data_IF_650180116592
#
_entry.id   IF_650180116592
#
_cell.length_a   1.000
_cell.length_b   1.000
_cell.length_c   1.000
_cell.angle_alpha   90.00
_cell.angle_beta   90.00
_cell.angle_gamma   90.00
#
_symmetry.space_group_name_H-M   'P 1'
#
loop_
_entity.id
_entity.type
_entity.pdbx_description
1 polymer ?
#
# COMPACT_ATOMS: atom_id res chain seq x y z
N UNK A 1 -7.19 8.64 42.62
CA UNK A 1 -5.59 9.11 41.91
C UNK A 1 -5.44 8.56 40.90
N UNK A 2 -5.22 7.55 40.57
CA UNK A 2 -5.31 7.67 38.59
C UNK A 2 -6.62 7.49 38.16
N UNK A 3 -7.80 6.43 38.51
CA UNK A 3 -8.77 6.40 37.60
C UNK A 3 -9.57 7.72 37.68
N UNK A 4 -9.59 8.81 38.05
CA UNK A 4 -10.44 10.11 38.12
C UNK A 4 -9.26 10.94 37.13
N UNK A 5 -8.11 10.78 37.41
CA UNK A 5 -7.24 11.64 36.24
C UNK A 5 -7.40 11.05 34.61
N UNK A 6 -7.87 9.66 34.54
CA UNK A 6 -8.37 8.89 33.49
C UNK A 6 -9.73 9.68 33.02
N UNK A 7 -10.33 9.87 33.79
CA UNK A 7 -11.78 10.59 33.67
C UNK A 7 -11.67 11.75 33.07
N UNK A 8 -11.15 12.51 33.94
CA UNK A 8 -10.71 14.24 33.51
C UNK A 8 -10.21 14.16 32.38
N UNK A 9 -9.42 13.36 31.50
CA UNK A 9 -8.68 13.31 29.94
C UNK A 9 -9.93 12.30 28.86
N UNK A 10 -11.00 11.81 29.38
CA UNK A 10 -11.98 11.15 28.84
C UNK A 10 -12.74 12.09 28.31
N UNK A 11 -12.60 13.45 28.58
CA UNK A 11 -13.40 14.29 28.29
C UNK A 11 -13.04 15.16 26.64
N UNK A 12 -11.54 15.08 26.83
CA UNK A 12 -11.05 15.98 25.56
C UNK A 12 -10.66 14.42 24.64
N UNK A 13 -10.64 13.52 25.04
CA UNK A 13 -10.25 12.20 23.88
C UNK A 13 -11.17 11.69 22.79
N UNK A 14 -12.52 11.96 23.51
CA UNK A 14 -13.20 11.16 22.20
C UNK A 14 -13.41 12.00 21.12
N UNK A 15 -13.57 13.82 21.00
CA UNK A 15 -13.25 14.70 20.11
C UNK A 15 -12.04 14.41 19.48
N UNK A 16 -11.19 14.53 20.18
CA UNK A 16 -9.54 14.70 19.70
C UNK A 16 -9.27 13.20 18.88
N UNK A 17 -10.31 12.18 19.27
CA UNK A 17 -9.86 11.03 18.45
C UNK A 17 -10.81 11.13 17.31
N UNK A 18 -11.98 11.32 17.16
CA UNK A 18 -12.25 11.54 16.03
C UNK A 18 -11.68 13.02 15.22
N UNK A 19 -10.99 13.83 15.83
CA UNK A 19 -10.37 14.59 14.88
C UNK A 19 -9.42 14.20 13.75
N UNK A 20 -8.76 13.20 14.56
CA UNK A 20 -7.14 12.36 14.62
C UNK A 20 -7.43 11.67 13.82
N UNK A 21 -8.98 10.83 13.44
CA UNK A 21 -9.36 9.56 12.54
C UNK A 21 -9.26 10.46 11.22
N UNK A 22 -10.56 11.85 11.23
CA UNK A 22 -10.64 12.70 10.09
C UNK A 22 -9.14 13.27 9.17
N UNK A 23 -8.64 13.46 10.40
CA UNK A 23 -6.79 13.82 9.59
C UNK A 23 -6.11 12.44 9.21
N UNK A 24 -6.18 11.47 9.41
CA UNK A 24 -5.76 10.36 8.78
C UNK A 24 -6.56 10.13 7.52
N UNK A 25 -7.78 10.02 7.56
CA UNK A 25 -8.75 9.83 6.86
C UNK A 25 -8.33 10.78 5.19
N UNK A 26 -8.11 11.67 5.50
CA UNK A 26 -7.62 13.17 4.14
C UNK A 26 -6.47 12.47 3.80
N UNK A 27 -5.44 12.44 4.70
CA UNK A 27 -4.08 12.01 4.29
C UNK A 27 -3.84 10.34 4.22
N UNK A 28 -4.93 9.20 4.43
CA UNK A 28 -5.15 8.35 3.19
C UNK A 28 -5.37 8.48 2.26
N UNK A 29 -6.87 9.06 1.74
CA UNK A 29 -7.02 9.15 0.67
C UNK A 29 -6.34 10.61 -0.40
N UNK A 30 -5.25 11.20 0.23
CA UNK A 30 -4.39 11.98 -0.69
C UNK A 30 -3.53 10.80 -1.59
N UNK A 31 -2.80 10.16 -0.04
CA UNK A 31 -1.95 9.15 -0.45
C UNK A 31 -2.65 8.14 -1.43
N UNK A 32 -4.02 7.42 -1.52
CA UNK A 32 -4.66 7.05 -2.61
C UNK A 32 -4.45 7.29 -3.78
N UNK A 33 -5.15 8.55 -4.15
CA UNK A 33 -5.00 9.56 -5.17
C UNK A 33 -3.78 9.86 -5.72
N UNK A 34 -2.71 9.94 -5.02
CA UNK A 34 -1.04 10.17 -5.70
C UNK A 34 -0.58 8.73 -6.15
N UNK A 35 -1.59 7.76 -5.36
CA UNK A 35 -0.75 6.29 -5.96
C UNK A 35 -2.03 5.57 -7.14
N UNK A 36 -2.88 6.14 -7.36
CA UNK A 36 -3.65 5.84 -8.29
C UNK A 36 -3.24 6.73 -10.12
N UNK A 37 -2.65 7.81 -10.25
CA UNK A 37 -1.76 8.37 -10.94
C UNK A 37 -0.58 7.90 -11.29
N UNK A 38 -0.14 7.76 -10.20
CA UNK A 38 1.73 7.10 -10.75
C UNK A 38 1.24 5.58 -10.77
N UNK A 39 1.10 4.84 -10.46
CA UNK A 39 1.12 3.54 -10.44
C UNK A 39 0.19 2.78 -11.44
N UNK A 40 -0.71 3.47 -12.08
CA UNK A 40 -2.06 2.84 -13.09
C UNK A 40 -1.07 3.47 -14.52
N UNK A 41 -0.34 4.18 -14.26
CA UNK A 41 0.96 5.01 -15.50
C UNK A 41 1.33 3.36 -15.47
N UNK A 42 2.57 3.39 -14.36
CA UNK A 42 3.73 2.03 -14.66
C UNK A 42 2.78 0.84 -15.34
N UNK A 43 1.34 0.47 -14.10
CA UNK A 43 1.33 -0.79 -14.47
C UNK A 43 0.63 -1.19 -15.82
N UNK A 44 0.16 -0.06 -16.69
CA UNK A 44 -0.22 -0.04 -17.81
C UNK A 44 0.92 -0.52 -19.08
N UNK A 45 2.17 0.27 -18.85
CA UNK A 45 3.04 -0.24 -19.51
C UNK A 45 3.45 -1.83 -19.16
N UNK A 46 3.64 -2.06 -18.03
CA UNK A 46 4.13 -3.27 -17.56
C UNK A 46 3.20 -4.48 -18.32
N UNK A 47 1.58 -4.04 -18.30
CA UNK A 47 0.62 -5.01 -19.37
C UNK A 47 0.71 -5.02 -20.60
N UNK A 48 1.49 -4.05 -20.70
CA UNK A 48 1.96 -3.86 -22.15
C UNK A 48 2.87 -4.68 -22.62
N UNK A 49 4.19 -5.01 -21.88
CA UNK A 49 5.20 -5.73 -21.98
C UNK A 49 5.10 -6.74 -21.72
N UNK A 50 4.29 -7.41 -20.75
CA UNK A 50 3.54 -9.10 -20.47
C UNK A 50 3.20 -9.26 -21.88
N UNK A 51 2.22 -8.60 -22.43
CA UNK A 51 1.52 -9.45 -23.73
C UNK A 51 2.45 -9.49 -24.65
N UNK A 52 3.46 -8.28 -24.69
CA UNK A 52 4.31 -8.20 -25.55
C UNK A 52 5.40 -9.82 -25.44
N UNK A 53 6.01 -10.11 -24.24
CA UNK A 53 6.87 -11.43 -23.65
C UNK A 53 5.63 -12.43 -23.80
N UNK A 54 4.42 -12.54 -23.60
CA UNK A 54 3.51 -13.92 -24.51
C UNK A 54 3.28 -13.83 -25.61
N UNK A 55 3.14 -12.79 -26.53
CA UNK A 55 3.36 -13.13 -27.99
C UNK A 55 4.91 -13.83 -28.40
N UNK A 56 5.97 -13.49 -27.96
CA UNK A 56 7.07 -13.15 -28.08
C UNK A 56 7.78 -14.98 -27.91
N UNK A 57 7.36 -15.61 -27.13
CA UNK A 57 7.32 -16.74 -26.73
C UNK A 57 6.47 -17.52 -27.74
N UNK A 58 5.20 -17.15 -27.96
CA UNK A 58 4.24 -17.95 -29.17
C UNK A 58 4.86 -17.86 -30.65
N UNK A 59 5.61 -16.82 -30.76
CA UNK A 59 6.18 -16.65 -31.99
C UNK A 59 7.65 -17.44 -31.74
N UNK A 60 8.19 -17.85 -30.93
CA UNK A 60 9.82 -18.11 -31.32
C UNK A 60 10.61 -16.50 -32.02
N UNK A 61 9.98 -15.74 -30.81
CA UNK A 61 11.00 -14.39 -31.59
C UNK A 61 12.07 -14.52 -30.67
N UNK A 62 13.56 -14.47 -31.53
CA UNK A 62 14.83 -14.31 -30.40
C UNK A 62 15.01 -13.34 -30.00
N UNK A 63 14.81 -12.44 -31.17
CA UNK A 63 15.11 -11.00 -31.02
C UNK A 63 14.44 -10.16 -30.31
N UNK A 64 13.38 -10.55 -29.76
CA UNK A 64 12.81 -9.70 -28.54
C UNK A 64 13.36 -9.05 -26.93
N UNK A 65 14.32 -9.49 -26.68
CA UNK A 65 14.88 -9.01 -25.87
C UNK A 65 15.81 -7.56 -26.45
N UNK A 66 16.27 -7.90 -27.49
CA UNK A 66 17.22 -6.81 -28.09
C UNK A 66 15.73 -5.89 -28.19
N UNK A 67 14.57 -5.84 -28.85
CA UNK A 67 13.83 -5.48 -29.11
C UNK A 67 13.11 -4.07 -27.38
N UNK A 68 12.77 -5.18 -26.91
CA UNK A 68 12.34 -4.66 -25.30
C UNK A 68 13.74 -3.64 -24.84
N UNK A 69 14.90 -4.11 -24.60
CA UNK A 69 15.83 -2.85 -24.35
C UNK A 69 15.84 -1.90 -25.09
N UNK A 70 15.41 -1.40 -26.30
CA UNK A 70 15.33 -0.07 -26.76
C UNK A 70 13.69 0.83 -26.21
N UNK A 71 13.34 0.13 -25.51
CA UNK A 71 12.25 1.01 -24.29
C UNK A 71 12.80 0.85 -22.99
N UNK A 72 12.90 2.40 -23.19
CA UNK A 72 13.45 2.94 -21.65
C UNK A 72 12.29 3.81 -21.08
N UNK A 73 11.18 3.91 -21.32
CA UNK A 73 10.36 4.01 -20.71
C UNK A 73 9.31 3.11 -19.69
N UNK A 74 9.43 1.95 -20.10
CA UNK A 74 9.30 0.66 -18.90
C UNK A 74 10.11 0.42 -17.92
N UNK A 75 9.99 -0.38 -16.62
CA UNK A 75 10.88 -0.69 -15.70
C UNK A 75 11.41 -1.71 -16.73
N UNK A 76 10.44 -2.68 -16.94
CA UNK A 76 11.11 -3.48 -18.00
C UNK A 76 12.16 -3.62 -18.79
N UNK A 77 12.09 -2.26 -19.80
CA UNK A 77 13.14 -2.29 -20.67
C UNK A 77 14.07 -1.59 -20.61
N UNK A 78 13.77 -0.58 -19.16
CA UNK A 78 15.35 -0.22 -18.81
C UNK A 78 16.26 -1.52 -18.20
N UNK A 79 15.67 -2.40 -17.24
CA UNK A 79 16.09 -3.41 -17.09
C UNK A 79 16.81 -3.99 -17.75
N UNK A 80 16.40 -4.40 -18.79
CA UNK A 80 16.58 -5.32 -20.37
C UNK A 80 18.01 -4.32 -21.09
N UNK A 81 18.13 -2.87 -20.85
CA UNK A 81 18.77 -2.30 -22.06
C UNK A 81 20.28 -2.50 -20.78
N UNK A 82 19.94 -2.15 -19.75
CA UNK A 82 21.63 -2.65 -18.92
C UNK A 82 21.73 -4.03 -19.05
N UNK A 83 20.91 -5.17 -18.63
CA UNK A 83 20.96 -6.52 -19.05
C UNK A 83 21.97 -6.65 -20.14
N UNK A 84 21.40 -6.29 -21.50
CA UNK A 84 21.95 -6.08 -22.36
C UNK A 84 23.18 -5.91 -22.96
N UNK A 85 23.46 -4.47 -22.31
CA UNK A 85 25.10 -3.91 -22.45
C UNK A 85 25.77 -4.97 -21.46
N UNK A 86 25.12 -5.12 -20.62
CA UNK A 86 26.15 -6.35 -19.10
C UNK A 86 26.65 -7.54 -20.29
N UNK A 87 25.36 -7.89 -21.01
CA UNK A 87 26.27 -9.35 -21.33
C UNK A 87 26.56 -9.17 -22.75
N UNK A 88 26.34 -8.33 -23.50
CA UNK A 88 28.03 -7.21 -24.37
C UNK A 88 29.18 -8.05 -23.86
N UNK A 89 29.21 -7.07 -22.58
CA UNK A 89 30.31 -6.96 -21.68
C UNK A 89 31.31 -7.68 -21.34
N UNK A 90 30.25 -8.29 -20.19
CA UNK A 90 30.83 -9.57 -19.36
C UNK A 90 30.05 -11.23 -19.43
N UNK A 91 29.41 -11.20 -20.52
CA UNK A 91 28.52 -12.37 -20.49
C UNK A 91 27.17 -12.26 -19.60
N UNK A 92 27.20 -13.72 -19.42
CA UNK A 92 25.59 -14.23 -18.45
C UNK A 92 26.39 -14.11 -17.17
N UNK A 93 27.44 -13.58 -16.58
CA UNK A 93 27.84 -13.60 -15.33
C UNK A 93 28.05 -12.52 -14.74
N UNK A 94 27.02 -12.69 -13.23
CA UNK A 94 26.47 -11.33 -12.85
C UNK A 94 25.31 -10.31 -13.05
N UNK A 95 24.33 -11.72 -14.43
CA UNK A 95 22.93 -11.22 -14.39
C UNK A 95 22.31 -10.83 -13.54
N UNK A 96 22.20 -11.74 -13.03
CA UNK A 96 21.16 -12.14 -11.87
C UNK A 96 20.88 -11.04 -10.37
N UNK A 97 22.80 -10.82 -10.73
CA UNK A 97 22.78 -9.87 -9.24
C UNK A 97 22.44 -9.05 -9.55
N UNK A 98 22.37 -7.95 -11.29
CA UNK A 98 22.19 -6.94 -11.76
C UNK A 98 20.52 -6.80 -11.17
N UNK A 99 20.25 -7.82 -11.77
CA UNK A 99 18.18 -7.72 -11.65
C UNK A 99 17.74 -8.06 -10.07
N UNK A 100 18.79 -8.57 -9.10
CA UNK A 100 18.40 -8.45 -7.97
C UNK A 100 18.56 -7.08 -7.63
N UNK A 101 19.68 -6.43 -7.27
CA UNK A 101 19.72 -5.10 -7.21
C UNK A 101 18.91 -4.33 -7.53
N UNK A 102 18.35 -4.28 -8.71
CA UNK A 102 17.58 -3.62 -9.55
C UNK A 102 15.98 -3.50 -9.23
N UNK A 103 15.75 -4.88 -9.12
CA UNK A 103 14.79 -4.35 -8.08
C UNK A 103 14.56 -4.12 -6.38
N UNK A 104 15.78 -4.17 -6.06
CA UNK A 104 15.51 -3.38 -4.33
C UNK A 104 16.15 -2.46 -4.58
N UNK A 105 16.27 -1.92 -5.39
CA UNK A 105 16.11 -0.13 -6.13
C UNK A 105 15.02 0.15 -5.87
N UNK A 106 14.10 -0.14 -7.05
CA UNK A 106 12.77 0.58 -7.91
C UNK A 106 11.73 -0.03 -6.64
N UNK A 107 11.69 -1.24 -5.78
CA UNK A 107 10.61 -1.53 -5.16
C UNK A 107 10.48 -1.05 -3.57
N UNK A 108 11.09 0.06 -3.04
CA UNK A 108 10.55 1.17 -2.15
C UNK A 108 9.65 2.48 -2.84
N UNK A 109 10.08 2.45 -4.01
CA UNK A 109 9.82 3.46 -4.63
C UNK A 109 7.68 3.00 -5.09
N UNK A 110 7.91 1.74 -5.49
CA UNK A 110 6.69 1.39 -6.26
C UNK A 110 5.71 1.06 -4.88
N UNK A 111 6.26 0.67 -3.57
CA UNK A 111 6.13 0.61 -1.97
C UNK A 111 5.40 1.86 -1.56
N UNK A 112 5.97 2.92 -1.84
CA UNK A 112 6.00 4.09 -1.14
C UNK A 112 4.33 4.13 -1.10
N UNK A 113 4.09 4.72 0.64
CA UNK A 113 2.62 4.92 1.28
C UNK A 113 2.01 3.45 0.89
N UNK A 114 2.37 2.57 0.67
CA UNK A 114 1.68 1.26 1.11
C UNK A 114 1.60 0.61 2.10
N UNK A 115 3.05 0.73 2.70
CA UNK A 115 3.15 0.78 4.36
C UNK A 115 1.78 1.65 5.22
N UNK A 116 1.79 2.85 4.97
CA UNK A 116 1.15 3.83 5.53
C UNK A 116 -0.52 3.42 5.59
N UNK A 117 -0.86 3.06 4.44
CA UNK A 117 -2.38 2.67 4.29
C UNK A 117 -2.05 1.11 4.77
N UNK A 118 -1.47 0.12 4.85
CA UNK A 118 -1.77 -0.59 6.03
C UNK A 118 -1.49 -0.87 7.21
N UNK A 119 -0.82 0.49 7.58
CA UNK A 119 -0.79 0.39 8.84
C UNK A 119 -2.63 1.56 9.79
N UNK A 120 -2.46 2.09 8.48
CA UNK A 120 -3.80 2.71 8.78
C UNK A 120 -5.03 2.02 8.68
N UNK A 121 -4.92 1.18 7.77
CA UNK A 121 -5.95 -0.66 7.78
C UNK A 121 -5.80 -1.26 8.76
N UNK A 122 -4.65 -1.26 9.22
CA UNK A 122 -4.78 -2.28 10.87
C UNK A 122 -4.93 -1.68 11.88
N UNK A 123 -5.07 -0.53 12.50
CA UNK A 123 -5.09 0.45 13.31
C UNK A 123 -6.27 1.31 13.33
N UNK A 124 -6.83 1.74 12.52
CA UNK A 124 -7.78 2.69 12.60
C UNK A 124 -9.18 2.30 13.03
N UNK A 125 -9.45 0.69 12.66
CA UNK A 125 -10.61 0.38 13.96
C UNK A 125 -10.25 0.60 15.50
N UNK A 126 -9.33 0.05 15.67
CA UNK A 126 -8.82 -0.35 17.53
C UNK A 126 -8.77 1.36 17.97
N UNK A 127 -8.61 2.35 16.64
CA UNK A 127 -8.80 3.87 17.46
C UNK A 127 -10.19 4.20 17.31
N UNK A 128 -11.01 3.77 16.67
CA UNK A 128 -12.55 3.62 16.43
C UNK A 128 -13.21 2.90 17.82
N UNK A 129 -12.29 1.90 17.95
CA UNK A 129 -13.35 0.81 19.55
C UNK A 129 -12.35 1.44 20.73
N UNK A 130 -11.53 2.36 20.74
CA UNK A 130 -10.92 2.61 21.44
C UNK A 130 -11.61 4.49 22.25
N UNK A 131 -12.08 4.90 21.08
CA UNK A 131 -13.44 5.69 21.09
C UNK A 131 -14.08 5.27 22.04
N UNK A 132 -14.71 4.18 21.36
CA UNK A 132 -16.48 3.75 22.00
C UNK A 132 -16.28 3.22 23.34
N UNK A 133 -14.67 2.89 23.95
CA UNK A 133 -14.59 2.07 25.79
C UNK A 133 -14.69 3.51 26.24
N UNK A 134 -13.72 4.38 25.83
CA UNK A 134 -13.65 5.63 26.64
C UNK A 134 -15.11 6.49 26.88
N UNK A 135 -16.04 6.87 25.28
CA UNK A 135 -17.36 7.17 25.35
C UNK A 135 -18.25 6.50 26.33
N UNK A 136 -18.23 4.96 26.63
CA UNK A 136 -19.07 4.39 27.34
C UNK A 136 -18.31 4.23 29.28
N UNK A 137 -17.66 4.58 29.08
CA UNK A 137 -16.66 4.81 30.65
C UNK A 137 -17.37 6.20 31.02
N UNK A 138 -17.34 6.94 30.03
CA UNK A 138 -17.69 8.79 30.54
C UNK A 138 -19.03 8.83 30.59
N UNK A 139 -19.94 8.05 29.94
CA UNK A 139 -21.73 7.69 30.07
C UNK A 139 -21.71 7.34 31.48
N UNK A 140 -20.81 6.31 31.68
CA UNK A 140 -21.14 5.14 33.26
C UNK A 140 -20.79 6.50 34.21
N UNK A 141 -19.72 7.63 34.09
CA UNK A 141 -19.45 8.44 35.06
C UNK A 141 -20.09 9.58 35.12
N UNK A 142 -20.78 10.14 34.14
CA UNK A 142 -22.00 10.88 34.62
C UNK A 142 -23.29 11.00 34.72
N UNK A 143 -23.41 9.67 35.02
CA UNK A 143 -24.77 8.67 35.66
C UNK A 143 -24.23 8.74 37.30
N UNK A 144 -23.06 8.06 37.20
CA UNK A 144 -22.45 8.23 39.12
C UNK A 144 -22.56 9.54 40.19
N UNK A 145 -22.38 10.38 39.06
CA UNK A 145 -22.15 11.76 39.47
C UNK A 145 -23.35 12.68 39.94
N UNK A 146 -24.30 12.49 38.34
CA UNK A 146 -25.77 13.19 38.90
C UNK A 146 -26.69 12.75 39.29
N UNK A 147 -27.01 13.42 40.61
CA UNK A 147 -28.31 12.56 41.69
C UNK A 147 -29.42 12.49 40.17
N UNK A 148 -29.69 13.02 39.46
CA UNK A 148 -30.77 12.93 38.52
C UNK A 148 -30.20 13.02 36.89
N UNK A 149 -29.34 12.81 36.91
CA UNK A 149 -29.45 11.74 34.78
C UNK A 149 -29.59 11.04 35.20
N UNK A 150 -31.21 11.33 34.00
CA UNK A 150 -31.74 10.83 33.15
C UNK A 150 -31.45 9.91 32.45
N UNK A 151 -31.72 8.56 32.16
CA UNK A 151 -31.66 7.78 31.10
C UNK A 151 -31.09 8.26 30.09
N UNK A 152 -31.76 9.35 29.44
CA UNK A 152 -31.41 10.09 28.30
C UNK A 152 -30.17 10.40 27.81
N UNK A 153 -29.05 10.29 29.05
CA UNK A 153 -28.07 11.63 28.87
C UNK A 153 -27.09 10.37 28.45
N UNK A 154 -26.95 9.31 29.29
CA UNK A 154 -26.60 7.73 28.74
C UNK A 154 -26.28 7.24 27.69
N UNK A 155 -27.75 7.28 27.62
CA UNK A 155 -28.02 6.74 25.95
C UNK A 155 -27.34 8.00 24.72
N UNK A 156 -27.61 9.06 25.07
CA UNK A 156 -26.91 9.84 24.29
C UNK A 156 -25.17 9.81 23.86
N UNK A 157 -24.65 9.59 25.28
CA UNK A 157 -23.02 8.89 25.29
C UNK A 157 -23.11 8.01 24.48
N UNK A 158 -23.42 6.67 25.11
CA UNK A 158 -23.26 5.67 24.52
C UNK A 158 -23.64 5.57 22.77
N UNK A 159 -24.54 6.39 22.14
CA UNK A 159 -24.85 6.75 20.96
C UNK A 159 -23.68 7.16 20.17
N UNK A 160 -22.99 8.36 21.23
CA UNK A 160 -21.70 9.92 20.51
C UNK A 160 -20.45 8.11 20.48
N UNK A 161 -20.11 7.53 21.80
CA UNK A 161 -19.41 6.70 21.25
C UNK A 161 -19.21 5.09 19.94
N UNK A 162 -20.48 4.90 19.81
CA UNK A 162 -20.44 4.13 18.59
C UNK A 162 -20.03 4.54 17.30
N UNK A 163 -20.68 6.19 17.23
CA UNK A 163 -20.06 6.90 15.95
C UNK A 163 -18.60 6.93 15.99
N UNK A 164 -17.57 6.93 16.91
CA UNK A 164 -16.50 6.56 17.18
C UNK A 164 -15.76 5.00 16.11
N UNK A 165 -16.58 4.21 16.90
CA UNK A 165 -16.11 3.10 15.91
C UNK A 165 -16.74 3.07 14.63
N UNK A 166 -17.61 3.65 14.18
CA UNK A 166 -18.24 3.48 12.64
C UNK A 166 -16.90 4.66 12.00
N UNK A 167 -16.73 5.65 12.72
CA UNK A 167 -16.02 6.36 11.83
C UNK A 167 -14.30 6.15 11.83
N UNK A 168 -14.08 4.86 12.78
CA UNK A 168 -12.67 3.86 12.82
C UNK A 168 -12.66 2.80 11.63
N UNK A 169 -13.60 2.27 11.38
CA UNK A 169 -14.16 1.21 10.17
C UNK A 169 -14.41 2.33 9.23
N UNK A 170 -14.72 3.51 8.92
CA UNK A 170 -14.99 3.70 8.04
C UNK A 170 -13.70 4.67 6.93
N UNK A 171 -12.35 5.14 7.55
CA UNK A 171 -11.58 5.10 7.54
C UNK A 171 -10.24 3.92 7.23
N UNK A 172 -10.50 2.76 8.03
CA UNK A 172 -10.14 1.47 7.83
C UNK A 172 -10.67 0.44 6.25
N UNK A 173 -11.25 0.77 6.02
CA UNK A 173 -11.95 0.15 4.99
C UNK A 173 -11.19 0.33 3.73
N UNK A 174 -11.64 1.29 3.16
CA UNK A 174 -10.66 1.78 1.90
C UNK A 174 -9.29 1.98 1.91
N UNK A 175 -8.55 2.01 3.53
CA UNK A 175 -7.21 1.89 3.12
C UNK A 175 -6.96 0.63 2.88
N UNK A 176 -7.28 -0.76 3.42
CA UNK A 176 -7.09 -2.23 3.13
C UNK A 176 -7.56 -2.50 1.93
N UNK A 177 -8.61 -2.06 1.38
CA UNK A 177 -8.85 -2.36 0.09
C UNK A 177 -7.67 -1.72 -1.36
N UNK A 178 -7.52 0.13 -1.18
CA UNK A 178 -6.18 0.51 -1.81
C UNK A 178 -5.31 -0.56 -1.74
N UNK A 179 -4.83 -0.71 -0.10
CA UNK A 179 -3.84 -1.25 0.18
C UNK A 179 -3.26 -2.87 -0.90
N UNK A 180 -4.04 -3.64 -0.81
CA UNK A 180 -4.53 -4.77 -1.41
C UNK A 180 -4.16 -4.80 -2.56
N UNK A 181 -5.12 -3.50 -3.67
CA UNK A 181 -5.34 -3.29 -5.23
C UNK A 181 -3.69 -3.09 -5.46
N UNK A 182 -3.16 -2.30 -4.93
CA UNK A 182 -1.48 -1.42 -5.17
C UNK A 182 -0.76 -2.81 -4.90
N UNK A 183 -0.61 -3.36 -3.92
CA UNK A 183 0.09 -4.60 -3.74
C UNK A 183 -0.10 -5.49 -4.93
N UNK A 184 -1.24 -5.67 -5.22
CA UNK A 184 -1.12 -6.64 -6.29
C UNK A 184 -0.48 -5.84 -7.32
N UNK A 185 -0.55 -4.97 -8.26
CA UNK A 185 -0.11 -4.33 -8.91
C UNK A 185 1.38 -4.20 -8.83
N UNK A 186 2.16 -3.35 -7.68
CA UNK A 186 3.68 -3.59 -7.44
C UNK A 186 3.96 -5.30 -7.35
N UNK A 187 3.58 -6.57 -7.17
CA UNK A 187 3.50 -7.71 -7.14
C UNK A 187 3.70 -8.35 -8.80
N UNK A 188 2.83 -7.64 -10.02
CA UNK A 188 2.62 -8.20 -10.86
C UNK A 188 3.98 -7.43 -11.96
N UNK A 189 4.41 -6.11 -11.45
CA UNK A 189 5.56 -5.32 -12.17
C UNK A 189 6.51 -5.71 -11.62
N UNK A 190 6.98 -6.38 -10.55
CA UNK A 190 8.25 -7.33 -10.02
C UNK A 190 8.29 -8.33 -10.70
N UNK A 191 6.93 -9.45 -10.89
CA UNK A 191 7.04 -10.85 -11.66
C UNK A 191 7.36 -10.62 -13.26
N UNK A 192 7.14 -9.27 -13.47
CA UNK A 192 7.00 -8.88 -14.89
C UNK A 192 8.53 -8.83 -15.21
N UNK A 193 9.33 -7.79 -14.33
CA UNK A 193 10.67 -7.74 -14.35
C UNK A 193 11.85 -9.64 -14.32
N UNK A 194 10.96 -10.40 -13.54
CA UNK A 194 11.41 -11.58 -13.34
C UNK A 194 11.24 -12.42 -14.41
N UNK A 195 10.33 -12.17 -15.38
CA UNK A 195 9.95 -12.55 -16.56
C UNK A 195 11.29 -12.32 -17.64
N UNK A 196 11.68 -10.86 -17.38
CA UNK A 196 12.37 -10.13 -18.64
C UNK A 196 14.06 -10.74 -17.90
N UNK A 197 14.22 -11.41 -16.70
CA UNK A 197 15.48 -11.75 -16.12
C UNK A 197 15.59 -13.49 -17.07
N UNK A 198 14.48 -14.04 -16.83
CA UNK A 198 14.67 -15.20 -17.46
C UNK A 198 14.84 -15.29 -19.25
N UNK A 199 14.72 -14.62 -19.62
CA UNK A 199 14.40 -14.12 -21.42
C UNK A 199 15.84 -13.52 -20.97
N UNK A 200 16.44 -12.65 -20.89
CA UNK A 200 18.07 -12.20 -20.54
C UNK A 200 19.05 -13.48 -20.53
N UNK A 201 18.44 -14.26 -19.59
CA UNK A 201 19.29 -15.98 -19.20
C UNK A 201 19.16 -16.10 -20.68
N UNK A 202 18.12 -16.55 -20.63
CA UNK A 202 18.15 -17.65 -22.43
C UNK A 202 18.62 -16.67 -23.83
N UNK A 203 18.48 -15.43 -23.45
CA UNK A 203 19.24 -14.75 -24.64
C UNK A 203 20.56 -15.24 -24.74
N UNK A 204 21.04 -14.85 -23.73
CA UNK A 204 22.86 -14.98 -22.95
C UNK A 204 23.52 -16.33 -23.50
N UNK A 205 22.34 -17.25 -23.00
CA UNK A 205 22.96 -18.76 -23.46
C UNK A 205 22.69 -18.95 -25.22
N UNK A 206 22.01 -18.39 -26.10
CA UNK A 206 21.61 -19.08 -27.39
C UNK A 206 22.69 -18.39 -27.97
N UNK A 207 23.09 -17.09 -27.56
CA UNK A 207 24.24 -16.13 -28.20
C UNK A 207 26.02 -16.93 -27.88
N UNK A 208 25.56 -17.84 -26.94
CA UNK A 208 27.19 -18.41 -26.79
C UNK A 208 27.93 -17.71 -25.75
N UNK A 209 26.89 -16.73 -24.89
CA UNK A 209 28.27 -15.73 -24.31
C UNK A 209 27.79 -15.79 -22.56
#
# INVERSE_FOLDING_TARGET
MITEKIFAVAHLVDQVLLWLLLFISLLSLGMILERFFNLKKVFTETKRVREQIKNSIQNHQADFFEDLARDTLSYEGRIANYALKHIKESGSKGLEELFNTYVLTIKPELERFLNFLATVGSNAPYLGLLGTVLGIMKAFNDLSVAQDAGQQTVMAGISSALVATAAGLFVAIPAVVFYNYYSRQVKAILLSIESVKELGLTYAKKKGI
#
